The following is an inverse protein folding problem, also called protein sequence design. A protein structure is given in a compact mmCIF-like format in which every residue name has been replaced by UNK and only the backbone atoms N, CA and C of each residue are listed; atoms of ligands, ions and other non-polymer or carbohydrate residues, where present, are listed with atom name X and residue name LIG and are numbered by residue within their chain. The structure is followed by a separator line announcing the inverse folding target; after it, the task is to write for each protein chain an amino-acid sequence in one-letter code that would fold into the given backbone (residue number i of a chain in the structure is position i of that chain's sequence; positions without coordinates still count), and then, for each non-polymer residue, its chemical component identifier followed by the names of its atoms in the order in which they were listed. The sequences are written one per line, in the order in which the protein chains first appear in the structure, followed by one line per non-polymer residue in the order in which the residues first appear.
data_IF_996516860440
#
_entry.id   IF_996516860440
#
_cell.length_a   1.000
_cell.length_b   1.000
_cell.length_c   1.000
_cell.angle_alpha   90.00
_cell.angle_beta   90.00
_cell.angle_gamma   90.00
#
_symmetry.space_group_name_H-M   'P 1'
#
loop_
_entity.id
_entity.type
_entity.pdbx_description
1 polymer ?
#
# COMPACT_ATOMS: atom_id res chain seq x y z
N UNK A 1 -16.43 -6.08 -3.32
CA UNK A 1 -15.47 -5.71 -4.41
C UNK A 1 -14.09 -6.58 -3.81
N UNK A 2 -13.82 -7.38 -4.93
CA UNK A 2 -12.91 -8.37 -4.78
C UNK A 2 -11.12 -8.31 -4.39
N UNK A 3 -10.99 -7.13 -4.14
CA UNK A 3 -9.87 -6.96 -3.77
C UNK A 3 -8.86 -7.88 -3.42
N UNK A 4 -9.73 -8.62 -2.27
CA UNK A 4 -9.23 -9.77 -1.74
C UNK A 4 -8.35 -10.96 -2.45
N UNK A 5 -8.84 -11.21 -3.52
CA UNK A 5 -8.71 -11.68 -4.79
C UNK A 5 -7.62 -11.64 -5.37
N UNK A 6 -7.20 -9.81 -5.90
CA UNK A 6 -6.27 -9.23 -6.25
C UNK A 6 -5.19 -9.46 -5.48
N UNK A 7 -5.38 -8.82 -4.15
CA UNK A 7 -4.34 -8.52 -3.04
C UNK A 7 -3.71 -10.30 -3.10
N UNK A 8 -4.50 -10.98 -2.87
CA UNK A 8 -4.07 -12.28 -2.28
C UNK A 8 -3.12 -12.91 -3.77
N UNK A 9 -3.76 -12.47 -5.18
CA UNK A 9 -2.87 -13.09 -5.84
C UNK A 9 -1.29 -12.33 -6.27
N UNK A 10 -1.32 -11.21 -5.86
CA UNK A 10 0.09 -9.88 -5.82
C UNK A 10 1.26 -10.55 -4.70
N UNK A 11 0.34 -11.61 -3.57
CA UNK A 11 1.34 -11.90 -2.97
C UNK A 11 1.79 -13.61 -3.08
N UNK A 12 0.83 -14.21 -3.90
CA UNK A 12 1.48 -15.48 -3.83
C UNK A 12 1.53 -15.68 -5.45
N UNK A 13 1.58 -15.07 -6.39
CA UNK A 13 1.43 -15.74 -7.65
C UNK A 13 2.30 -14.31 -8.30
N UNK A 14 3.01 -13.79 -8.45
CA UNK A 14 3.82 -12.66 -9.11
C UNK A 14 4.02 -12.58 -10.44
N UNK A 15 4.65 -14.07 -10.71
CA UNK A 15 4.98 -14.63 -12.26
C UNK A 15 3.43 -14.95 -12.97
N UNK A 16 2.27 -15.25 -12.27
CA UNK A 16 1.71 -14.86 -13.66
C UNK A 16 0.53 -13.91 -14.20
N UNK A 17 -0.08 -14.25 -15.16
CA UNK A 17 -1.31 -13.09 -15.23
C UNK A 17 -2.42 -12.97 -14.44
N UNK A 18 -2.35 -11.90 -14.22
CA UNK A 18 -3.56 -11.04 -13.10
C UNK A 18 -4.99 -11.83 -13.62
N UNK A 19 -5.58 -12.58 -12.69
CA UNK A 19 -6.76 -13.74 -12.91
C UNK A 19 -8.12 -12.30 -13.06
N UNK A 20 -8.56 -13.01 -14.43
CA UNK A 20 -9.98 -12.04 -14.26
C UNK A 20 -10.60 -11.99 -12.97
N UNK A 21 -11.32 -11.00 -13.31
CA UNK A 21 -12.24 -9.68 -13.98
C UNK A 21 -10.90 -8.63 -13.62
N UNK A 22 -9.45 -8.93 -13.14
CA UNK A 22 -8.34 -8.02 -13.05
C UNK A 22 -7.98 -7.74 -14.23
N UNK A 23 -7.01 -6.38 -14.99
CA UNK A 23 -6.10 -6.17 -15.91
C UNK A 23 -5.41 -5.43 -15.42
N UNK A 24 -4.12 -5.83 -15.68
CA UNK A 24 -2.59 -4.87 -15.35
C UNK A 24 -3.03 -3.87 -16.40
N UNK A 25 -2.25 -3.18 -16.45
CA UNK A 25 -2.00 -1.78 -17.15
C UNK A 25 -1.37 -0.72 -17.08
N UNK A 26 -0.33 -0.85 -17.63
CA UNK A 26 0.70 -0.01 -17.75
C UNK A 26 0.89 0.97 -18.25
N UNK A 27 0.56 2.63 -17.84
CA UNK A 27 0.63 3.83 -18.45
C UNK A 27 2.13 4.12 -18.51
N UNK A 28 2.73 4.00 -19.85
CA UNK A 28 4.24 4.56 -20.05
C UNK A 28 4.55 6.10 -19.89
N UNK A 29 3.00 6.66 -20.33
CA UNK A 29 3.23 8.45 -20.36
C UNK A 29 3.14 9.10 -19.25
N UNK A 30 2.06 8.18 -18.13
CA UNK A 30 2.47 8.59 -16.52
C UNK A 30 3.28 7.94 -15.52
N UNK A 31 4.09 6.90 -16.29
CA UNK A 31 5.12 6.43 -15.90
C UNK A 31 4.44 5.58 -14.38
N UNK A 32 3.00 4.91 -14.64
CA UNK A 32 2.30 4.22 -13.54
C UNK A 32 1.72 2.66 -14.05
N UNK A 33 1.94 1.77 -13.27
CA UNK A 33 1.08 0.35 -12.91
C UNK A 33 -0.42 0.71 -12.40
N UNK A 34 -1.53 0.24 -13.16
CA UNK A 34 -2.46 -0.14 -12.34
C UNK A 34 -3.09 -1.28 -12.84
N UNK A 35 -4.08 -1.95 -11.30
CA UNK A 35 -4.96 -3.03 -12.10
C UNK A 35 -6.51 -2.44 -12.26
N UNK A 36 -7.13 -2.89 -13.30
CA UNK A 36 -8.18 -2.21 -13.36
C UNK A 36 -9.69 -3.64 -13.44
N UNK A 37 -10.08 -3.36 -12.68
CA UNK A 37 -11.84 -4.80 -13.07
C UNK A 37 -12.21 -4.22 -13.70
N UNK A 38 -12.32 -5.11 -15.14
CA UNK A 38 -13.11 -4.93 -16.11
C UNK A 38 -14.64 -4.47 -15.92
N UNK A 39 -15.21 -5.63 -14.87
CA UNK A 39 -16.79 -5.68 -15.07
C UNK A 39 -17.43 -4.48 -14.01
N UNK A 40 -16.61 -3.71 -13.03
CA UNK A 40 -16.34 -2.33 -12.53
C UNK A 40 -16.45 -1.11 -12.87
N UNK A 41 -14.97 -1.45 -13.31
CA UNK A 41 -14.05 -0.61 -13.82
C UNK A 41 -13.38 0.03 -12.44
N UNK A 42 -13.29 -0.38 -11.23
CA UNK A 42 -12.49 0.03 -10.33
C UNK A 42 -11.27 -0.33 -10.74
N UNK A 43 -10.41 0.97 -10.01
CA UNK A 43 -8.76 1.17 -10.32
C UNK A 43 -8.06 0.96 -8.82
N UNK A 44 -6.66 0.20 -9.30
CA UNK A 44 -5.80 0.21 -7.88
C UNK A 44 -4.80 -0.10 -8.11
N UNK A 45 -3.92 1.69 -7.81
CA UNK A 45 -2.64 1.76 -8.34
C UNK A 45 -1.40 0.99 -7.93
N UNK A 46 -0.56 0.38 -8.24
CA UNK A 46 0.97 -0.16 -7.60
C UNK A 46 1.84 0.97 -7.88
N UNK A 47 2.20 1.42 -6.16
CA UNK A 47 3.22 2.08 -6.47
C UNK A 47 4.51 1.32 -5.80
N UNK A 48 4.41 -0.02 -5.66
CA UNK A 48 5.38 -0.52 -5.02
C UNK A 48 7.06 -0.19 -6.62
N UNK A 49 8.34 -0.28 -5.36
CA UNK A 49 9.51 0.60 -6.10
C UNK A 49 9.77 -0.63 -7.58
N UNK A 50 9.68 -1.53 -7.36
CA UNK A 50 9.46 -2.83 -8.71
C UNK A 50 8.35 -3.49 -8.75
N UNK A 51 7.41 -3.00 -9.75
CA UNK A 51 6.37 -4.00 -10.16
C UNK A 51 6.73 -5.39 -11.18
N UNK A 52 6.62 -6.88 -10.69
CA UNK A 52 7.01 -7.83 -11.63
C UNK A 52 5.58 -7.65 -12.81
N UNK A 53 5.78 -7.71 -14.13
CA UNK A 53 4.65 -7.95 -15.18
C UNK A 53 4.66 -9.45 -15.61
N UNK A 54 5.71 -10.50 -15.15
CA UNK A 54 5.52 -11.27 -15.82
C UNK A 54 6.94 -11.85 -16.96
N UNK A 55 7.43 -12.83 -17.21
CA UNK A 55 7.99 -13.27 -18.26
C UNK A 55 9.43 -12.68 -18.07
N UNK A 56 9.90 -11.88 -16.99
CA UNK A 56 10.97 -11.30 -16.34
C UNK A 56 11.03 -9.73 -16.61
N UNK A 57 9.79 -9.20 -16.87
CA UNK A 57 10.08 -8.01 -17.21
C UNK A 57 9.28 -7.30 -15.68
N UNK A 58 10.35 -6.15 -15.66
CA UNK A 58 9.66 -5.02 -14.42
C UNK A 58 9.62 -4.03 -14.93
N UNK A 59 8.66 -3.23 -14.10
CA UNK A 59 8.69 -1.92 -14.28
C UNK A 59 9.23 -1.36 -12.75
N UNK A 60 9.66 0.13 -13.03
CA UNK A 60 10.20 0.85 -12.21
C UNK A 60 9.40 2.26 -11.80
N UNK A 61 9.16 2.24 -10.04
CA UNK A 61 8.31 2.72 -10.05
C UNK A 61 8.91 3.65 -8.85
N UNK A 62 9.21 5.05 -9.70
CA UNK A 62 10.03 5.98 -8.84
C UNK A 62 9.00 7.30 -7.66
N UNK A 63 7.68 6.78 -7.98
CA UNK A 63 6.57 7.94 -7.57
C UNK A 63 6.44 7.51 -5.88
N UNK A 64 6.30 6.07 -5.57
CA UNK A 64 5.68 5.26 -4.31
C UNK A 64 6.65 5.46 -3.42
N UNK A 65 8.44 6.12 -3.11
CA UNK A 65 8.77 6.47 -2.61
C UNK A 65 8.48 7.55 -1.56
N UNK A 66 7.63 8.56 -2.37
CA UNK A 66 7.90 9.90 -1.92
C UNK A 66 6.39 10.29 -0.96
N UNK A 67 5.65 8.70 -0.58
CA UNK A 67 4.98 8.43 0.14
C UNK A 67 5.27 7.83 1.93
N UNK A 68 6.47 7.37 1.83
CA UNK A 68 7.06 6.81 2.53
C UNK A 68 7.82 7.89 3.53
N UNK A 69 7.52 8.01 4.60
CA UNK A 69 9.00 8.50 5.80
C UNK A 69 9.54 7.82 6.42
N UNK A 70 11.00 7.81 6.36
CA UNK A 70 12.09 6.99 6.95
C UNK A 70 12.13 6.99 8.20
N UNK A 71 11.67 7.93 8.77
CA UNK A 71 11.68 7.84 9.93
C UNK A 71 10.57 7.26 10.89
N UNK A 72 9.56 7.23 10.65
CA UNK A 72 8.67 6.30 11.02
C UNK A 72 8.41 5.36 10.37
N UNK A 73 9.48 4.87 9.21
CA UNK A 73 9.48 3.27 8.48
C UNK A 73 10.29 2.25 9.70
N UNK A 74 11.39 3.24 10.67
CA UNK A 74 12.39 3.09 11.75
C UNK A 74 11.94 2.72 12.80
N UNK A 75 10.56 3.40 13.12
CA UNK A 75 10.08 2.84 14.27
C UNK A 75 9.10 1.63 14.13
N UNK A 76 8.18 1.45 13.36
CA UNK A 76 7.22 0.48 12.65
C UNK A 76 8.31 -0.60 12.48
N UNK A 77 9.49 -0.78 12.01
CA UNK A 77 10.47 -1.85 11.32
C UNK A 77 10.81 -2.63 13.19
N UNK A 78 11.43 -1.71 13.77
CA UNK A 78 11.43 -2.30 15.84
C UNK A 78 10.03 -2.92 16.22
N UNK A 79 8.80 -2.77 15.61
CA UNK A 79 7.60 -3.47 16.25
C UNK A 79 7.80 -5.34 15.51
N UNK A 80 7.82 -5.79 16.84
CA UNK A 80 7.89 -7.26 16.63
C UNK A 80 6.95 -7.31 15.24
N UNK A 81 5.53 -7.36 16.27
CA UNK A 81 4.37 -7.64 14.47
C UNK A 81 4.61 -7.24 13.28
N UNK A 82 5.57 -6.14 13.32
CA UNK A 82 5.62 -5.43 11.77
C UNK A 82 7.05 -6.79 10.76
N UNK A 83 7.73 -7.22 11.66
CA UNK A 83 9.08 -8.17 10.85
C UNK A 83 8.03 -9.50 10.45
N UNK A 84 7.07 -9.83 10.64
CA UNK A 84 6.19 -10.95 10.42
C UNK A 84 5.45 -11.00 9.14
N UNK A 85 4.76 -9.35 8.99
CA UNK A 85 3.88 -9.32 7.92
C UNK A 85 4.50 -9.18 6.60
N UNK A 86 3.46 -9.68 5.31
CA UNK A 86 3.71 -9.48 4.28
C UNK A 86 3.69 -7.59 3.80
N UNK A 87 5.06 -7.38 3.01
CA UNK A 87 5.45 -6.38 2.44
C UNK A 87 4.60 -5.90 1.41
N UNK A 88 2.82 -6.23 1.83
CA UNK A 88 2.27 -5.52 0.48
C UNK A 88 1.11 -5.05 1.76
N UNK A 89 0.76 -3.64 1.08
CA UNK A 89 -0.59 -2.97 1.70
C UNK A 89 -0.95 -2.57 0.32
N UNK A 90 -2.47 -2.19 0.88
CA UNK A 90 -3.26 -1.34 0.49
C UNK A 90 -3.64 -0.58 1.43
N UNK A 91 -3.51 1.17 0.72
CA UNK A 91 -3.93 2.38 1.34
C UNK A 91 -5.45 2.95 0.46
N UNK A 92 -6.01 3.55 0.88
CA UNK A 92 -7.12 4.77 -0.02
C UNK A 92 -7.19 6.02 0.83
N UNK A 93 -6.77 6.81 0.04
CA UNK A 93 -7.29 8.41 0.20
C UNK A 93 -8.54 9.10 -0.59
N UNK A 94 -9.22 9.95 0.01
CA UNK A 94 -10.33 10.63 -0.65
C UNK A 94 -10.19 11.81 -0.47
N UNK A 95 -8.73 12.47 -0.50
CA UNK A 95 -8.78 13.82 -0.10
C UNK A 95 -8.99 14.92 -1.39
N UNK A 96 -9.05 14.59 -2.44
CA UNK A 96 -9.94 15.24 -3.80
C UNK A 96 -11.46 15.32 -4.01
N UNK A 97 -11.94 14.46 -3.26
CA UNK A 97 -13.03 13.78 -3.55
C UNK A 97 -13.59 12.83 -4.31
N UNK A 98 -12.79 12.31 -4.41
CA UNK A 98 -12.23 10.84 -5.68
C UNK A 98 -11.36 9.87 -4.53
N UNK A 99 -12.27 8.94 -3.97
CA UNK A 99 -11.37 7.70 -3.69
C UNK A 99 -10.79 6.97 -4.36
N UNK A 100 -9.04 7.20 -4.29
CA UNK A 100 -7.85 6.18 -4.58
C UNK A 100 -7.27 5.20 -3.78
N UNK A 101 -7.33 4.34 -4.93
CA UNK A 101 -6.70 3.35 -3.79
C UNK A 101 -4.81 2.66 -4.49
N UNK A 102 -4.16 2.42 -3.66
CA UNK A 102 -3.02 2.10 -3.96
C UNK A 102 -2.47 0.82 -2.97
N UNK A 103 -0.94 0.11 -3.81
CA UNK A 103 -0.38 -1.09 -3.26
C UNK A 103 0.94 -0.26 -3.19
N UNK A 104 1.35 -0.39 -1.98
CA UNK A 104 2.92 -0.20 -1.18
C UNK A 104 3.66 -1.58 -0.47
N UNK A 105 4.88 -1.62 -0.70
CA UNK A 105 5.34 -2.73 -0.46
C UNK A 105 5.78 -1.83 1.81
N UNK A 106 5.75 -0.53 2.04
CA UNK A 106 5.59 -0.45 2.85
C UNK A 106 4.80 0.91 3.65
N UNK A 107 4.65 1.01 5.02
CA UNK A 107 3.39 1.68 5.08
C UNK A 107 3.52 3.12 4.61
N UNK A 108 1.87 3.75 3.91
CA UNK A 108 2.19 4.91 3.75
C UNK A 108 1.67 5.65 4.97
N UNK A 109 2.60 6.53 5.18
CA UNK A 109 1.80 7.77 6.61
C UNK A 109 1.58 9.12 6.10
N UNK A 110 1.87 9.54 4.42
CA UNK A 110 1.52 10.87 3.77
C UNK A 110 0.13 10.59 2.92
N UNK A 111 -0.75 11.08 2.23
CA UNK A 111 -1.47 11.28 1.60
C UNK A 111 -0.53 11.55 0.30
N UNK A 112 -0.53 10.72 -0.37
CA UNK A 112 -0.03 11.22 -2.14
C UNK A 112 -0.29 12.04 -2.81
N UNK A 113 -1.70 12.58 -2.60
CA UNK A 113 -2.29 13.80 -3.24
C UNK A 113 -2.61 14.88 -2.38
N UNK A 114 -2.32 14.65 -0.91
CA UNK A 114 -2.04 16.59 -0.50
C UNK A 114 -1.53 16.55 0.94
N UNK A 115 -0.95 15.69 0.53
CA UNK A 115 0.89 15.07 1.73
C UNK A 115 0.56 15.50 2.86
N UNK A 116 -1.15 15.37 3.60
CA UNK A 116 -1.57 14.97 4.77
C UNK A 116 -1.17 13.76 5.31
N UNK A 117 -0.99 13.36 6.69
CA UNK A 117 -0.43 12.57 7.36
C UNK A 117 -2.07 11.64 7.01
N UNK A 118 -1.82 10.14 6.89
CA UNK A 118 -3.11 9.44 6.94
C UNK A 118 -2.33 7.99 6.76
N UNK A 119 -2.27 7.44 7.78
CA UNK A 119 -1.56 5.93 8.46
C UNK A 119 -2.97 5.14 7.75
N UNK A 120 -3.07 4.34 6.72
CA UNK A 120 -4.18 3.45 6.60
C UNK A 120 -3.30 1.94 5.78
N UNK A 121 -3.35 1.30 6.96
CA UNK A 121 -2.23 -0.30 6.60
C UNK A 121 -3.72 -1.36 5.97
N UNK A 122 -4.24 -1.39 5.09
CA UNK A 122 -4.85 -2.79 4.48
C UNK A 122 -3.34 -3.97 4.87
N UNK A 123 -3.49 -4.83 5.40
CA UNK A 123 -3.09 -5.67 5.52
C UNK A 123 -4.14 -7.56 5.33
N UNK A 124 -3.85 -8.40 4.69
CA UNK A 124 -4.57 -9.58 4.56
C UNK A 124 -5.14 -10.16 6.06
N UNK A 125 -4.60 -10.23 6.93
CA UNK A 125 -4.77 -10.38 8.29
C UNK A 125 -5.94 -8.84 9.13
N UNK A 126 -5.63 -8.51 8.58
CA UNK A 126 -6.88 -7.38 9.01
C UNK A 126 -6.76 -5.71 8.63
N UNK A 127 -7.03 -4.71 8.90
CA UNK A 127 -6.76 -3.22 9.02
C UNK A 127 -6.32 -2.58 10.05
N UNK A 128 -4.72 -2.58 10.12
CA UNK A 128 -4.02 -1.14 11.15
C UNK A 128 -4.58 0.12 10.68
N UNK A 129 -5.07 1.48 11.21
CA UNK A 129 -5.20 2.28 11.25
C UNK A 129 -4.78 3.12 12.51
N UNK A 130 -3.79 3.94 12.17
CA UNK A 130 -3.42 4.70 12.72
C UNK A 130 -3.60 6.32 12.13
N UNK A 131 -4.89 6.90 12.58
CA UNK A 131 -4.92 7.98 13.06
C UNK A 131 -4.00 9.23 14.12
N UNK A 132 -3.37 10.19 13.26
CA UNK A 132 -2.72 11.28 14.03
C UNK A 132 -3.49 12.17 15.53
N UNK A 133 -5.04 11.94 15.59
CA UNK A 133 -5.75 12.20 16.18
C UNK A 133 -5.58 11.11 17.57
N UNK A 134 -5.22 10.13 17.39
CA UNK A 134 -4.01 9.11 18.67
C UNK A 134 -2.75 9.52 18.59
N UNK A 135 -2.57 10.68 19.12
CA UNK A 135 -1.70 11.11 20.27
C UNK A 135 -1.64 10.32 21.33
N UNK A 136 -2.58 9.50 21.78
CA UNK A 136 -2.48 8.18 22.51
C UNK A 136 -1.26 6.84 22.00
N UNK A 137 -1.11 6.78 20.92
CA UNK A 137 0.12 5.87 20.09
C UNK A 137 1.37 6.42 20.70
N UNK A 138 1.74 7.98 20.70
CA UNK A 138 2.49 8.22 21.36
C UNK A 138 2.44 8.24 23.29
N UNK A 139 1.43 8.18 23.74
CA UNK A 139 1.30 8.03 25.23
C UNK A 139 1.86 6.41 25.78
N UNK A 140 0.90 5.52 25.21
CA UNK A 140 1.23 4.02 25.18
C UNK A 140 2.67 3.71 25.02
N UNK A 141 3.13 4.37 24.36
CA UNK A 141 5.18 3.87 24.82
C UNK A 141 5.67 4.51 25.22
N UNK A 142 5.09 5.50 26.20
CA UNK A 142 5.88 6.56 27.07
C UNK A 142 5.06 5.67 28.23
N UNK A 143 4.49 5.55 28.60
CA UNK A 143 3.73 4.35 29.68
C UNK A 143 4.29 3.40 30.13
N UNK A 144 4.76 2.51 29.04
CA UNK A 144 4.85 1.19 28.84
C UNK A 144 7.03 0.77 29.16
N UNK A 145 7.52 2.12 29.39
CA UNK A 145 8.90 1.35 29.95
C UNK A 145 9.20 2.35 31.37
N UNK A 146 8.45 2.43 32.21
CA UNK A 146 8.08 3.02 33.62
C UNK A 146 7.45 1.91 34.03
N UNK A 147 8.30 0.74 33.87
CA UNK A 147 8.56 -0.51 35.37
C UNK A 147 8.82 -1.32 35.44
#
# INVERSE_FOLDING_TARGET
MDSAVLFNFLLNNRECPVPFPWQAIIDIQKNLVYYRNNETGFVIFDFRPLVDLGGGVFFENTIGSRFIDQEVLHEISNLQDFQNIPRLFLFSTSCSGVTFYGIVEQPVIRCPLCDRIKLVIQTCQGTIAFDKQNEQLQNNMVEGLDN
#
